data_IF_878603215078
#
_entry.id   IF_878603215078
#
_cell.length_a   1.000
_cell.length_b   1.000
_cell.length_c   1.000
_cell.angle_alpha   90.00
_cell.angle_beta   90.00
_cell.angle_gamma   90.00
#
_symmetry.space_group_name_H-M   'P 1'
#
loop_
_entity.id
_entity.type
_entity.pdbx_description
1 polymer ?
#
# COMPACT_ATOMS: atom_id res chain seq x y z
N UNK A 1 -1.32 14.43 8.32
CA UNK A 1 -1.32 13.93 6.46
C UNK A 1 -0.50 15.53 6.17
N UNK A 2 -0.16 16.48 7.33
CA UNK A 2 0.57 18.08 6.34
C UNK A 2 1.83 17.47 5.91
N UNK A 3 2.66 16.49 6.06
CA UNK A 3 3.71 16.22 5.28
C UNK A 3 3.79 16.13 3.98
N UNK A 4 2.80 15.79 3.46
CA UNK A 4 2.62 15.45 2.19
C UNK A 4 1.91 15.84 1.18
N UNK A 5 0.79 17.00 2.07
CA UNK A 5 -0.53 17.43 1.38
C UNK A 5 -0.47 18.30 0.46
N UNK A 6 0.84 18.73 0.07
CA UNK A 6 1.00 19.73 -1.50
C UNK A 6 2.26 18.97 -2.09
N UNK A 7 2.54 17.31 -2.15
CA UNK A 7 3.29 17.13 -3.02
C UNK A 7 2.98 16.19 -3.73
N UNK A 8 1.31 15.67 -3.15
CA UNK A 8 1.02 14.44 -3.88
C UNK A 8 -0.54 14.83 -4.09
N UNK A 9 -1.16 14.41 -5.11
CA UNK A 9 -2.67 14.80 -5.18
C UNK A 9 -3.73 13.57 -4.78
N UNK A 10 -3.09 12.78 -4.56
CA UNK A 10 -3.80 11.36 -3.48
C UNK A 10 -3.16 10.92 -2.36
N UNK A 11 -4.19 10.89 -1.38
CA UNK A 11 -3.69 10.41 0.15
C UNK A 11 -4.62 9.80 0.62
N UNK A 12 -4.68 8.64 0.66
CA UNK A 12 -5.30 7.37 1.00
C UNK A 12 -5.55 6.67 2.02
N UNK A 13 -5.75 7.10 3.49
CA UNK A 13 -5.76 5.81 4.53
C UNK A 13 -6.74 4.44 4.30
N UNK A 14 -5.62 3.47 5.11
CA UNK A 14 -6.86 2.29 5.06
C UNK A 14 -5.89 1.42 6.11
N UNK A 15 -7.07 0.28 6.38
CA UNK A 15 -6.88 -0.60 7.14
C UNK A 15 -6.08 -1.56 7.05
N UNK A 16 -6.17 -2.07 6.20
CA UNK A 16 -5.41 -3.48 5.50
C UNK A 16 -4.98 -3.83 4.31
N UNK A 17 -3.98 -4.23 4.62
CA UNK A 17 -3.28 -4.46 3.10
C UNK A 17 -3.89 -4.65 1.81
N UNK A 18 -4.82 -5.66 1.42
CA UNK A 18 -6.06 -5.79 0.42
C UNK A 18 -6.48 -4.90 -0.07
N UNK A 19 -7.15 -3.66 0.98
CA UNK A 19 -7.73 -2.75 0.87
C UNK A 19 -6.49 -1.42 -0.15
N UNK A 20 -5.35 -1.06 0.61
CA UNK A 20 -4.67 -0.85 0.07
C UNK A 20 -4.18 -0.53 -1.36
N UNK A 21 -4.29 -2.11 -1.54
CA UNK A 21 -3.84 -2.73 -2.79
C UNK A 21 -5.37 -2.61 -3.84
N UNK A 22 -6.72 -2.46 -3.33
CA UNK A 22 -7.49 -2.53 -4.28
C UNK A 22 -7.62 -1.22 -4.64
N UNK A 23 -6.79 -0.23 -3.77
CA UNK A 23 -7.00 1.89 -4.34
C UNK A 23 -6.00 1.73 -4.78
N UNK A 24 -4.57 1.23 -4.72
CA UNK A 24 -3.77 1.41 -5.31
C UNK A 24 -3.85 1.50 -7.26
N UNK A 25 -4.18 0.12 -7.31
CA UNK A 25 -5.24 -0.52 -8.26
C UNK A 25 -5.89 0.47 -8.93
N UNK A 26 -7.03 0.90 -8.99
CA UNK A 26 -8.14 2.24 -9.12
C UNK A 26 -7.94 3.43 -9.55
N UNK A 27 -6.70 3.81 -8.63
CA UNK A 27 -5.41 4.68 -9.06
C UNK A 27 -5.06 4.87 -10.10
N UNK A 28 -4.10 3.86 -9.94
CA UNK A 28 -3.05 3.24 -11.01
C UNK A 28 -3.44 3.70 -12.57
N UNK A 29 -2.47 3.80 -13.22
CA UNK A 29 -3.02 3.82 -14.83
C UNK A 29 -2.27 2.63 -15.69
N UNK A 30 -2.71 2.21 -16.69
CA UNK A 30 -1.55 1.63 -17.75
C UNK A 30 -0.43 2.19 -17.56
N UNK A 31 0.60 1.37 -17.23
CA UNK A 31 2.06 1.72 -17.46
C UNK A 31 2.61 2.10 -16.29
N UNK A 32 1.68 2.61 -15.04
CA UNK A 32 2.12 2.88 -13.61
C UNK A 32 3.04 1.79 -13.38
N UNK A 33 3.60 2.20 -12.12
CA UNK A 33 4.51 1.14 -11.20
C UNK A 33 3.61 1.38 -9.92
N UNK A 34 3.01 0.26 -9.05
CA UNK A 34 2.59 0.04 -7.44
C UNK A 34 3.97 -0.16 -6.54
N UNK A 35 4.32 0.78 -6.14
CA UNK A 35 5.48 0.15 -4.48
C UNK A 35 4.92 0.41 -3.59
N UNK A 36 5.12 -0.63 -2.70
CA UNK A 36 4.87 -0.94 -1.35
C UNK A 36 6.56 -0.31 -0.77
N UNK A 37 6.41 0.87 -0.40
CA UNK A 37 7.88 1.10 0.40
C UNK A 37 6.94 1.76 1.87
N UNK A 38 7.08 0.92 3.03
CA UNK A 38 7.11 1.14 4.40
C UNK A 38 8.20 1.80 4.93
N UNK A 39 7.72 3.05 5.50
CA UNK A 39 9.51 3.58 6.00
C UNK A 39 9.36 3.08 7.91
N UNK A 40 8.75 1.81 8.16
CA UNK A 40 8.53 2.04 9.78
C UNK A 40 8.27 0.34 9.57
N UNK A 41 8.79 -0.03 10.86
CA UNK A 41 8.72 -1.60 10.80
C UNK A 41 7.25 -1.70 11.40
N UNK A 42 6.87 -3.06 11.02
CA UNK A 42 5.61 -3.15 11.00
C UNK A 42 5.34 -4.24 12.34
N UNK A 43 4.46 -4.01 13.46
CA UNK A 43 4.98 -4.59 14.61
C UNK A 43 3.08 -4.15 14.43
N UNK A 44 2.53 -3.90 14.81
CA UNK A 44 1.24 -3.61 14.89
C UNK A 44 0.02 -4.02 14.05
N UNK A 45 0.18 -4.82 12.53
CA UNK A 45 -0.76 -5.17 11.71
C UNK A 45 0.06 -6.33 11.03
N UNK A 46 1.42 -6.59 11.40
CA UNK A 46 1.85 -7.71 10.56
C UNK A 46 2.98 -8.38 11.06
N UNK A 47 3.06 -9.65 11.25
CA UNK A 47 3.65 -10.57 12.18
C UNK A 47 5.04 -10.48 11.98
N UNK A 48 6.00 -9.78 10.83
CA UNK A 48 6.91 -9.66 10.26
C UNK A 48 7.02 -8.90 8.89
N UNK A 49 8.32 -8.76 8.39
CA UNK A 49 8.50 -8.17 7.30
C UNK A 49 8.29 -9.13 6.05
N UNK A 50 8.51 -10.05 6.43
CA UNK A 50 7.78 -11.17 5.26
C UNK A 50 6.77 -11.28 4.91
N UNK A 51 6.04 -11.49 6.19
CA UNK A 51 4.32 -11.48 5.94
C UNK A 51 3.88 -10.01 5.69
N UNK A 52 4.11 -8.96 5.21
CA UNK A 52 3.98 -8.14 5.16
C UNK A 52 4.25 -7.88 3.69
N UNK A 53 5.39 -8.73 3.09
CA UNK A 53 5.70 -8.98 1.80
C UNK A 53 4.46 -9.85 1.05
N UNK A 54 4.23 -10.92 1.60
CA UNK A 54 3.33 -12.18 1.29
C UNK A 54 1.89 -11.61 1.27
N UNK A 55 1.36 -10.81 2.07
CA UNK A 55 0.08 -10.10 2.22
C UNK A 55 -0.07 -9.25 0.94
N UNK A 56 0.78 -8.36 0.61
CA UNK A 56 0.78 -7.96 -0.56
C UNK A 56 0.67 -8.34 -2.29
N UNK A 57 1.34 -9.18 -1.87
CA UNK A 57 1.95 -10.27 -3.31
C UNK A 57 0.47 -10.89 -3.64
N UNK A 58 -0.18 -11.46 -2.53
CA UNK A 58 -1.35 -12.31 -2.12
C UNK A 58 -2.43 -11.15 -2.74
N UNK A 59 -2.78 -9.69 -2.10
CA UNK A 59 -3.67 -9.08 -2.62
C UNK A 59 -3.63 -8.56 -3.84
N UNK A 60 -2.32 -8.57 -4.55
CA UNK A 60 -2.02 -8.09 -5.80
C UNK A 60 -2.50 -9.19 -6.59
N UNK A 61 -2.11 -10.90 -6.50
CA UNK A 61 -2.83 -11.81 -7.23
C UNK A 61 -3.95 -12.03 -7.67
N UNK A 62 -4.61 -11.71 -6.39
CA UNK A 62 -6.17 -11.81 -6.33
C UNK A 62 -7.00 -10.39 -6.81
N UNK A 63 -6.52 -9.43 -7.06
CA UNK A 63 -7.14 -7.97 -7.49
C UNK A 63 -7.88 -8.88 -8.78
#
# INVERSE_FOLDING_TARGET
>A
MDTFGNMVDVIVETQYMSEAVKIAYKVAEAGDNVLLSPACASFDLFENYEDRGRQFKDAVRNL
#
